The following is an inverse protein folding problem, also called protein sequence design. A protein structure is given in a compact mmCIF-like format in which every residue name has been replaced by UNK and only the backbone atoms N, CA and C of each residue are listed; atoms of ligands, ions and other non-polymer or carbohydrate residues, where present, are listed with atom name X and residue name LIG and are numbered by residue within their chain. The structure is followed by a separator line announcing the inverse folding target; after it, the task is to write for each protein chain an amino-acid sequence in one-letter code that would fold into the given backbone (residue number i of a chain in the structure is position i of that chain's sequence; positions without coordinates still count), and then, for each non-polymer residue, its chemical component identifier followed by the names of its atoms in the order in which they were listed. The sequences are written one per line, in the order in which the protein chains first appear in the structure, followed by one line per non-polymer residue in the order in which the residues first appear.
data_IF_563763705275
#
_entry.id   IF_563763705275
#
_cell.length_a   1.000
_cell.length_b   1.000
_cell.length_c   1.000
_cell.angle_alpha   90.00
_cell.angle_beta   90.00
_cell.angle_gamma   90.00
#
_symmetry.space_group_name_H-M   'P 1'
#
loop_
_entity.id
_entity.type
_entity.pdbx_description
1 polymer ?
#
# COMPACT_ATOMS: atom_id res chain seq x y z
N UNK A 1 -17.62 -39.70 -22.76
CA UNK A 1 -17.15 -38.98 -22.73
C UNK A 1 -17.13 -39.21 -20.88
N UNK A 2 -16.14 -39.36 -19.99
CA UNK A 2 -15.81 -39.98 -18.75
C UNK A 2 -15.88 -38.47 -18.17
N UNK A 3 -17.16 -38.86 -17.31
CA UNK A 3 -17.33 -38.03 -16.04
C UNK A 3 -16.37 -38.56 -14.75
N UNK A 4 -15.02 -37.36 -15.13
CA UNK A 4 -13.99 -37.44 -13.85
C UNK A 4 -14.84 -36.74 -12.62
N UNK A 5 -15.27 -37.78 -11.94
CA UNK A 5 -15.66 -37.06 -10.11
C UNK A 5 -14.81 -36.53 -9.74
N UNK A 6 -14.28 -35.06 -9.39
CA UNK A 6 -13.39 -34.68 -8.81
C UNK A 6 -14.40 -34.73 -7.44
N UNK A 7 -13.79 -36.02 -6.50
CA UNK A 7 -14.34 -35.32 -5.10
C UNK A 7 -12.97 -34.96 -4.03
N UNK A 8 -12.76 -33.53 -4.35
CA UNK A 8 -12.33 -32.73 -3.65
C UNK A 8 -13.01 -32.31 -2.21
N UNK A 9 -12.78 -33.14 -1.32
CA UNK A 9 -13.33 -33.05 0.23
C UNK A 9 -12.55 -31.91 0.98
N UNK A 10 -12.08 -30.90 0.35
CA UNK A 10 -11.87 -30.12 1.18
C UNK A 10 -12.40 -29.29 2.04
N UNK A 11 -12.73 -29.50 3.67
CA UNK A 11 -13.71 -29.22 4.60
C UNK A 11 -13.08 -27.53 4.80
N UNK A 12 -13.27 -26.74 5.07
CA UNK A 12 -12.64 -25.32 5.58
C UNK A 12 -13.42 -24.90 6.13
N UNK A 13 -13.52 -23.75 6.97
CA UNK A 13 -13.99 -22.71 7.35
C UNK A 13 -14.15 -21.48 6.63
N UNK A 14 -13.14 -20.88 6.07
CA UNK A 14 -12.92 -19.63 4.82
C UNK A 14 -12.21 -20.42 3.91
N UNK A 15 -12.75 -20.10 3.21
CA UNK A 15 -12.00 -20.25 1.34
C UNK A 15 -11.67 -18.80 0.95
N UNK A 16 -10.45 -18.21 0.86
CA UNK A 16 -9.98 -17.62 0.00
C UNK A 16 -9.20 -17.66 -1.45
N UNK A 17 -9.79 -17.27 -2.43
CA UNK A 17 -9.22 -17.23 -3.48
C UNK A 17 -8.50 -16.09 -3.84
N UNK A 18 -6.87 -16.41 -4.54
CA UNK A 18 -5.70 -15.70 -4.38
C UNK A 18 -4.75 -15.33 -3.34
N UNK A 19 -3.71 -15.46 -3.48
CA UNK A 19 -3.00 -15.74 -2.47
C UNK A 19 -1.66 -13.89 -2.65
N UNK A 20 -2.76 -13.03 -3.34
CA UNK A 20 -1.79 -11.88 -3.34
C UNK A 20 -1.72 -10.99 -1.90
N UNK A 21 -1.26 -9.59 -2.00
CA UNK A 21 -1.30 -9.29 -0.14
C UNK A 21 -2.87 -8.86 0.39
N UNK A 22 -3.62 -8.97 -0.75
CA UNK A 22 -5.31 -8.81 0.09
C UNK A 22 -5.19 -9.96 0.61
N UNK A 23 -5.82 -11.26 -0.15
CA UNK A 23 -5.80 -12.50 0.33
C UNK A 23 -5.12 -12.72 1.86
N UNK A 24 -3.56 -12.59 1.60
CA UNK A 24 -2.83 -12.99 2.28
C UNK A 24 -2.84 -12.08 3.68
N UNK A 25 -3.40 -10.80 3.42
CA UNK A 25 -4.03 -9.90 4.63
C UNK A 25 -5.17 -10.10 5.35
N UNK A 26 -6.14 -10.93 4.77
CA UNK A 26 -7.57 -11.14 5.17
C UNK A 26 -7.24 -12.74 6.01
N UNK A 27 -6.87 -13.89 5.10
CA UNK A 27 -6.21 -14.82 5.51
C UNK A 27 -6.09 -14.61 7.10
N UNK A 28 -4.57 -13.63 7.41
CA UNK A 28 -4.01 -13.14 9.01
C UNK A 28 -5.17 -12.80 9.55
N UNK A 29 -5.91 -12.22 9.19
CA UNK A 29 -6.57 -11.12 10.31
C UNK A 29 -7.84 -12.01 10.56
N UNK A 30 -8.26 -13.09 9.76
CA UNK A 30 -9.17 -14.19 9.77
C UNK A 30 -8.81 -15.20 11.06
N UNK A 31 -7.26 -15.30 10.63
CA UNK A 31 -6.74 -16.33 11.42
C UNK A 31 -6.41 -16.12 13.12
N UNK A 32 -6.43 -14.41 13.32
CA UNK A 32 -6.49 -13.43 14.37
C UNK A 32 -7.78 -13.49 15.22
N UNK A 33 -8.72 -13.57 14.62
CA UNK A 33 -10.19 -13.53 15.14
C UNK A 33 -10.39 -14.71 15.68
N UNK A 34 -10.36 -15.54 14.63
CA UNK A 34 -10.87 -16.99 14.50
C UNK A 34 -9.52 -18.42 15.02
N UNK A 35 -9.04 -18.36 15.98
CA UNK A 35 -7.90 -19.39 16.23
C UNK A 35 -7.79 -20.26 15.51
N UNK A 36 -9.06 -20.91 16.26
CA UNK A 36 -9.29 -22.18 15.77
C UNK A 36 -10.03 -23.00 14.32
N UNK A 37 -10.34 -21.71 13.66
CA UNK A 37 -10.93 -21.83 12.24
C UNK A 37 -9.56 -22.35 11.21
N UNK A 38 -10.09 -23.63 9.99
CA UNK A 38 -9.45 -23.89 9.18
C UNK A 38 -9.63 -22.78 8.24
N UNK A 39 -8.46 -22.16 7.80
CA UNK A 39 -7.84 -20.89 6.64
C UNK A 39 -7.62 -21.84 5.45
N UNK A 40 -8.30 -21.99 3.95
CA UNK A 40 -7.47 -22.18 3.04
C UNK A 40 -7.78 -21.05 1.95
N UNK A 41 -6.72 -20.99 1.11
CA UNK A 41 -6.11 -20.10 0.24
C UNK A 41 -6.10 -20.97 -0.84
N UNK A 42 -6.60 -20.53 -2.00
CA UNK A 42 -6.19 -21.30 -3.32
C UNK A 42 -5.62 -20.02 -4.19
N UNK A 43 -4.26 -20.60 -5.38
CA UNK A 43 -3.50 -19.38 -6.03
C UNK A 43 -3.59 -20.29 -7.17
N UNK A 44 -3.56 -19.58 -7.98
CA UNK A 44 -3.55 -20.12 -9.23
C UNK A 44 -1.82 -20.26 -9.93
N UNK A 45 -1.45 -19.78 -9.32
CA UNK A 45 0.32 -19.85 -9.39
C UNK A 45 1.03 -20.69 -8.30
N UNK A 46 2.33 -21.44 -8.71
CA UNK A 46 2.95 -22.26 -7.53
C UNK A 46 3.83 -21.37 -6.84
N UNK A 47 3.27 -19.85 -6.81
CA UNK A 47 3.86 -19.12 -5.57
C UNK A 47 3.20 -17.68 -5.03
N UNK A 48 3.01 -17.45 -3.83
CA UNK A 48 2.14 -16.31 -3.59
C UNK A 48 2.56 -14.57 -3.98
N UNK A 49 1.88 -14.10 -4.13
CA UNK A 49 2.57 -13.06 -4.89
C UNK A 49 3.30 -12.55 -5.93
N UNK A 50 2.81 -13.30 -7.08
CA UNK A 50 3.59 -13.34 -8.33
C UNK A 50 3.08 -12.39 -10.08
N UNK A 51 1.50 -11.94 -9.09
CA UNK A 51 1.20 -10.64 -10.05
C UNK A 51 1.58 -9.33 -8.94
N UNK A 52 -0.02 -8.74 -9.04
CA UNK A 52 0.19 -7.28 -8.87
C UNK A 52 0.95 -7.02 -7.50
N UNK A 53 0.87 -7.82 -6.61
CA UNK A 53 1.67 -7.81 -5.18
C UNK A 53 2.77 -7.75 -5.14
N UNK A 54 3.72 -8.45 -5.70
CA UNK A 54 5.51 -8.38 -6.16
C UNK A 54 5.83 -7.84 -7.36
N UNK A 55 4.83 -7.09 -8.05
CA UNK A 55 5.07 -6.41 -9.33
C UNK A 55 4.53 -4.80 -9.09
N UNK A 56 4.90 -4.40 -8.21
CA UNK A 56 4.86 -2.62 -7.75
C UNK A 56 5.49 -1.70 -7.24
N UNK A 57 5.79 -0.73 -7.44
CA UNK A 57 6.70 0.16 -7.04
C UNK A 57 7.44 0.54 -5.76
N UNK A 58 6.28 -0.73 -4.48
CA UNK A 58 7.28 -0.85 -3.23
C UNK A 58 6.75 0.51 -2.47
N UNK A 59 5.79 1.10 -2.67
CA UNK A 59 6.00 2.55 -2.09
C UNK A 59 4.49 2.73 -1.11
N UNK A 60 4.35 2.80 0.09
CA UNK A 60 3.38 2.80 0.89
C UNK A 60 2.99 4.23 0.96
N UNK A 61 1.65 4.77 0.16
CA UNK A 61 0.73 5.66 0.17
C UNK A 61 0.65 6.60 1.09
N UNK A 62 0.27 7.58 1.56
CA UNK A 62 0.16 8.34 2.36
C UNK A 62 -1.35 8.55 2.46
N UNK A 63 -1.83 8.66 1.20
CA UNK A 63 -3.16 9.15 1.40
C UNK A 63 -3.74 10.70 0.67
N UNK A 64 -2.52 11.36 0.39
CA UNK A 64 -2.35 12.57 -0.27
C UNK A 64 -3.43 12.92 -1.45
N UNK A 65 -3.57 11.94 -2.19
CA UNK A 65 -4.27 12.35 -3.38
C UNK A 65 -5.88 12.29 -3.41
N UNK A 66 -6.38 11.84 -2.03
CA UNK A 66 -7.58 11.53 -2.21
C UNK A 66 -8.40 12.45 -1.11
N UNK A 67 -9.41 13.41 -1.36
CA UNK A 67 -10.25 14.15 -0.18
C UNK A 67 -10.60 13.32 0.93
N UNK A 68 -10.49 13.62 2.02
CA UNK A 68 -10.79 13.73 3.21
C UNK A 68 -11.83 12.80 3.61
N UNK A 69 -13.24 13.32 2.77
CA UNK A 69 -14.19 12.72 2.67
C UNK A 69 -14.59 11.14 2.34
N UNK A 70 -13.64 11.05 1.59
CA UNK A 70 -13.71 9.58 0.94
C UNK A 70 -12.99 8.47 1.92
N UNK A 71 -13.87 7.11 1.10
CA UNK A 71 -13.12 5.92 2.22
C UNK A 71 -12.03 6.17 1.52
N UNK A 72 -11.29 5.86 0.44
CA UNK A 72 -10.17 6.01 0.00
C UNK A 72 -9.04 6.66 0.70
N UNK A 73 -9.46 7.98 1.28
CA UNK A 73 -8.24 8.60 2.28
C UNK A 73 -8.29 7.93 3.65
N UNK A 74 -9.77 7.53 4.28
CA UNK A 74 -9.77 6.79 5.68
C UNK A 74 -8.98 5.71 5.37
N UNK A 75 -9.38 4.68 4.48
CA UNK A 75 -8.44 3.45 3.84
C UNK A 75 -6.94 3.37 3.88
N UNK A 76 -6.47 4.20 3.02
CA UNK A 76 -5.09 4.44 2.71
C UNK A 76 -4.46 5.08 4.00
N UNK A 77 -5.28 6.10 4.67
CA UNK A 77 -4.27 6.50 6.14
C UNK A 77 -4.08 5.47 7.02
N UNK A 78 -5.22 4.84 7.50
CA UNK A 78 -5.26 3.76 8.64
C UNK A 78 -4.49 2.65 7.75
N UNK A 79 -4.52 1.98 6.67
CA UNK A 79 -3.88 1.07 6.13
C UNK A 79 -2.28 1.64 6.38
N UNK A 80 -1.71 2.57 5.84
CA UNK A 80 -0.18 2.82 6.08
C UNK A 80 0.21 3.11 7.22
N UNK A 81 -0.61 2.98 8.60
CA UNK A 81 0.10 3.04 10.00
C UNK A 81 0.36 1.98 9.86
N UNK A 82 -0.89 0.78 10.12
CA UNK A 82 -0.90 -0.33 10.17
C UNK A 82 0.22 -1.12 9.62
N UNK A 83 0.48 -0.49 8.07
CA UNK A 83 1.72 -1.36 7.75
C UNK A 83 2.81 -1.33 8.12
N UNK A 84 2.81 -0.08 8.63
CA UNK A 84 4.23 0.46 9.34
C UNK A 84 4.58 -0.37 10.68
N UNK A 85 3.75 -0.92 11.71
CA UNK A 85 3.74 -1.27 12.53
C UNK A 85 3.86 -2.48 12.26
N UNK A 86 3.35 -3.11 11.21
CA UNK A 86 3.45 -4.66 10.82
C UNK A 86 5.13 -4.67 10.26
N UNK A 87 5.37 -3.76 9.69
CA UNK A 87 6.73 -3.51 8.86
C UNK A 87 7.74 -4.31 10.55
N UNK A 88 7.67 -2.95 11.14
CA UNK A 88 8.41 -2.56 12.87
C UNK A 88 8.39 -3.83 12.76
N UNK A 89 7.11 -4.52 13.60
CA UNK A 89 6.85 -5.87 14.67
C UNK A 89 7.98 -6.89 13.43
N UNK A 90 7.71 -7.07 12.10
CA UNK A 90 7.96 -8.38 11.67
C UNK A 90 9.92 -8.11 11.15
N UNK A 91 10.34 -6.91 11.46
CA UNK A 91 11.73 -6.15 10.85
C UNK A 91 12.03 -6.18 9.28
N UNK A 92 10.86 -6.01 8.69
CA UNK A 92 10.47 -6.06 7.23
C UNK A 92 11.22 -4.34 6.83
N UNK A 93 12.14 -4.24 6.34
CA UNK A 93 12.60 -2.86 5.89
C UNK A 93 11.57 -2.08 5.27
N UNK A 94 11.73 -0.70 6.00
CA UNK A 94 10.69 0.34 5.67
C UNK A 94 11.35 1.63 5.45
N UNK A 95 11.28 2.16 4.61
CA UNK A 95 12.33 3.33 4.73
C UNK A 95 11.83 4.35 4.52
N UNK A 96 11.76 5.27 5.27
CA UNK A 96 11.07 6.90 4.99
C UNK A 96 11.74 7.79 4.15
N UNK A 97 11.47 7.80 2.68
CA UNK A 97 12.41 8.67 1.91
C UNK A 97 12.17 9.55 1.79
N UNK A 98 10.04 9.89 1.95
CA UNK A 98 9.80 10.63 1.46
C UNK A 98 8.75 10.83 0.11
N UNK A 99 8.37 11.89 -0.04
CA UNK A 99 8.05 12.19 -1.82
C UNK A 99 7.97 13.41 -1.77
N UNK A 100 8.76 13.94 -3.17
CA UNK A 100 8.44 15.66 -3.64
C UNK A 100 7.23 15.68 -4.43
N UNK A 101 6.53 16.22 -4.97
CA UNK A 101 5.58 16.97 -5.96
C UNK A 101 6.13 18.09 -6.27
N UNK A 102 6.54 18.13 -8.19
CA UNK A 102 6.71 19.24 -8.04
C UNK A 102 5.30 20.06 -9.09
N UNK A 103 5.47 20.97 -8.84
CA UNK A 103 4.43 21.99 -10.00
C UNK A 103 5.63 22.18 -11.34
N UNK A 104 5.42 21.73 -12.55
CA UNK A 104 5.98 21.95 -13.67
C UNK A 104 5.49 23.42 -14.76
N UNK A 105 4.79 23.48 -14.11
CA UNK A 105 3.66 24.99 -14.74
C UNK A 105 2.68 25.63 -13.69
N UNK A 106 2.34 27.25 -14.17
CA UNK A 106 1.34 27.94 -13.59
C UNK A 106 0.27 27.05 -13.20
N UNK A 107 -0.11 26.17 -14.29
CA UNK A 107 -1.45 25.49 -14.47
C UNK A 107 -1.34 24.77 -13.24
N UNK A 108 -0.76 23.78 -13.09
CA UNK A 108 -0.44 22.55 -11.79
C UNK A 108 -0.67 23.64 -10.54
N UNK A 109 -0.36 24.77 -10.05
CA UNK A 109 -0.28 25.41 -8.95
C UNK A 109 -1.67 24.94 -8.40
N UNK A 110 -2.74 25.84 -8.64
CA UNK A 110 -4.06 25.08 -7.90
C UNK A 110 -3.73 23.29 -7.62
N UNK A 111 -3.46 22.45 -7.97
CA UNK A 111 -3.42 20.78 -8.08
C UNK A 111 -2.41 20.99 -6.51
N UNK A 112 -1.24 21.57 -6.59
CA UNK A 112 -0.34 21.55 -5.27
C UNK A 112 -0.92 22.24 -4.35
N UNK A 113 -2.14 23.66 -4.11
CA UNK A 113 -2.92 23.95 -3.07
C UNK A 113 -4.10 22.85 -2.62
N UNK A 114 -4.32 22.12 -3.52
CA UNK A 114 -5.71 20.88 -3.23
C UNK A 114 -4.89 19.85 -2.50
N UNK A 115 -3.55 19.43 -2.99
CA UNK A 115 -3.00 18.46 -2.42
C UNK A 115 -2.47 18.70 -0.94
N UNK A 116 -2.04 20.33 -0.83
CA UNK A 116 -1.47 20.47 0.49
C UNK A 116 -2.79 20.16 1.71
N UNK A 117 -4.27 21.02 1.12
CA UNK A 117 -5.54 20.86 1.73
C UNK A 117 -5.72 19.50 2.18
N UNK A 118 -5.73 18.61 1.12
CA UNK A 118 -5.97 17.27 1.54
C UNK A 118 -4.47 16.74 2.51
N UNK A 119 -3.91 16.64 2.06
CA UNK A 119 -2.33 16.58 3.23
C UNK A 119 -3.13 16.33 4.62
N UNK A 120 -3.51 18.09 5.40
CA UNK A 120 -3.64 18.64 6.60
C UNK A 120 -4.83 17.88 6.97
N UNK A 121 -5.98 17.77 5.66
CA UNK A 121 -7.40 17.18 5.67
C UNK A 121 -7.11 15.63 6.72
N UNK A 122 -5.95 15.32 6.02
CA UNK A 122 -6.14 13.76 6.39
C UNK A 122 -5.01 13.54 7.62
N UNK A 123 -4.11 14.69 7.78
CA UNK A 123 -3.09 14.55 9.19
C UNK A 123 -1.88 13.76 8.61
N UNK A 124 -1.59 13.94 7.14
CA UNK A 124 -0.20 13.64 6.94
C UNK A 124 0.67 15.34 7.23
N UNK A 125 2.03 15.05 7.00
CA UNK A 125 2.90 15.89 6.79
C UNK A 125 3.03 16.34 5.67
N UNK A 126 3.12 17.22 5.35
CA UNK A 126 3.14 17.90 4.18
C UNK A 126 3.59 19.47 4.19
N UNK A 127 4.80 19.60 3.88
CA UNK A 127 5.57 21.33 3.20
C UNK A 127 5.65 21.75 2.16
N UNK A 128 5.29 23.08 1.81
CA UNK A 128 5.58 23.92 0.42
C UNK A 128 7.12 24.26 0.79
N UNK A 129 7.77 23.97 -0.48
CA UNK A 129 9.31 24.00 -0.85
C UNK A 129 9.13 24.97 -1.92
N UNK A 130 10.11 26.32 -1.81
CA UNK A 130 10.47 27.11 -3.13
C UNK A 130 11.64 26.29 -3.97
N UNK A 131 11.92 26.78 -4.71
CA UNK A 131 12.81 26.53 -5.83
C UNK A 131 13.89 26.05 -5.21
N UNK A 132 14.90 27.15 -4.62
CA UNK A 132 16.00 26.88 -4.25
C UNK A 132 15.91 25.67 -3.03
N UNK A 133 14.98 25.16 -2.44
CA UNK A 133 14.73 24.39 -1.34
C UNK A 133 14.58 22.88 -2.27
N UNK A 134 13.70 22.78 -3.34
CA UNK A 134 13.72 21.89 -4.28
C UNK A 134 15.32 21.65 -4.70
N UNK A 135 15.82 22.31 -6.01
CA UNK A 135 17.21 22.11 -5.87
C UNK A 135 18.21 21.93 -5.25
N UNK A 136 18.48 22.04 -3.99
CA UNK A 136 18.83 21.80 -2.44
C UNK A 136 18.50 19.82 -2.12
N UNK A 137 17.29 19.49 -2.34
CA UNK A 137 16.99 18.49 -2.13
C UNK A 137 17.19 17.33 -3.26
N UNK A 138 17.37 17.84 -4.65
CA UNK A 138 17.19 17.46 -5.73
C UNK A 138 19.11 16.66 -5.66
N UNK A 139 20.10 17.74 -5.21
CA UNK A 139 21.23 17.46 -5.53
C UNK A 139 21.24 16.40 -4.46
N UNK A 140 21.15 16.66 -2.95
CA UNK A 140 21.40 15.93 -2.21
C UNK A 140 20.86 14.23 -2.83
N UNK A 141 19.26 14.65 -3.55
CA UNK A 141 19.44 12.90 -3.60
C UNK A 141 20.66 12.57 -4.69
N UNK A 142 20.78 13.04 -5.25
CA UNK A 142 21.88 12.73 -6.93
C UNK A 142 23.17 12.65 -5.78
N UNK A 143 23.48 13.18 -4.74
CA UNK A 143 25.05 12.85 -4.15
C UNK A 143 24.57 11.18 -3.56
N UNK A 144 23.53 11.02 -2.81
CA UNK A 144 23.22 9.66 -2.67
C UNK A 144 22.69 8.76 -3.18
N UNK A 145 23.10 8.68 -4.79
CA UNK A 145 23.12 7.61 -5.29
C UNK A 145 21.93 7.75 -6.06
N UNK A 146 20.65 8.29 -5.51
CA UNK A 146 19.31 7.81 -5.71
C UNK A 146 19.00 7.97 -7.05
N UNK A 147 19.26 7.71 -8.14
CA UNK A 147 18.78 7.60 -9.83
C UNK A 147 19.88 7.41 -10.35
#
# INVERSE_FOLDING_TARGET
MSHVNYSADINTDFLIVGAGIVGLSVAWELRKRNPLATITILEKEPEVGLHASGRNSGVLHSGIYYGSDTLKAKVCSAGAKKMQTFADEYGIACKKSGKIIIATSESDLPTIERLLKNATDNGIKAERLNEKEIAEISRLMHEAGGL
#
